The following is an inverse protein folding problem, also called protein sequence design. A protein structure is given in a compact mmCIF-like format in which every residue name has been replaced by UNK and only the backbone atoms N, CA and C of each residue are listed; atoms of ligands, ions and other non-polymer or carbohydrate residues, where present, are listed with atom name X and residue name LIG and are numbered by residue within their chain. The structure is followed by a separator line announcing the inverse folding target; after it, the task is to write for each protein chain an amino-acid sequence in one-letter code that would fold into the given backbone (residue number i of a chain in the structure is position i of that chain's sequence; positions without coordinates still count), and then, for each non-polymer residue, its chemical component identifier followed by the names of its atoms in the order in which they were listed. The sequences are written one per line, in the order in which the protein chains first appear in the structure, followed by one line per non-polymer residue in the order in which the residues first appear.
data_IF_059169323261
#
_entry.id   IF_059169323261
#
_cell.length_a   1.000
_cell.length_b   1.000
_cell.length_c   1.000
_cell.angle_alpha   90.00
_cell.angle_beta   90.00
_cell.angle_gamma   90.00
#
_symmetry.space_group_name_H-M   'P 1'
#
loop_
_entity.id
_entity.type
_entity.pdbx_description
1 polymer ?
#
# COMPACT_ATOMS: atom_id res chain seq x y z
N UNK A 1 -9.34 -3.60 15.00
CA UNK A 1 -8.78 -3.22 13.92
C UNK A 1 -9.62 -1.74 13.78
N UNK A 2 -8.77 -0.78 13.46
CA UNK A 2 -9.55 0.79 12.85
C UNK A 2 -10.82 0.29 11.93
N UNK A 3 -11.89 0.96 12.01
CA UNK A 3 -13.11 0.93 10.82
C UNK A 3 -12.62 1.86 9.81
N UNK A 4 -12.60 1.57 8.80
CA UNK A 4 -12.11 1.81 7.30
C UNK A 4 -13.08 1.35 6.26
N UNK A 5 -13.87 2.58 6.22
CA UNK A 5 -15.32 2.12 5.40
C UNK A 5 -14.47 1.75 4.13
N UNK A 6 -13.57 2.45 3.29
CA UNK A 6 -13.31 2.15 2.11
C UNK A 6 -12.20 0.85 2.05
N UNK A 7 -12.18 -0.32 3.19
CA UNK A 7 -11.62 -1.27 3.67
C UNK A 7 -12.96 -2.27 3.48
N UNK A 8 -14.21 -2.10 3.76
CA UNK A 8 -15.39 -2.86 3.83
C UNK A 8 -15.52 -4.24 3.31
N UNK A 9 -14.51 -4.71 2.89
CA UNK A 9 -14.57 -6.29 1.93
C UNK A 9 -14.61 -6.99 3.66
N UNK A 10 -15.46 -7.75 3.66
CA UNK A 10 -15.78 -8.82 5.13
C UNK A 10 -15.30 -10.52 4.49
N UNK A 11 -13.96 -9.82 4.89
CA UNK A 11 -12.55 -11.24 5.05
C UNK A 11 -11.45 -11.44 4.53
N UNK A 12 -11.01 -10.02 4.27
CA UNK A 12 -9.60 -9.37 3.92
C UNK A 12 -9.28 -8.43 5.26
N UNK A 13 -7.95 -8.69 5.74
CA UNK A 13 -7.23 -8.22 6.39
C UNK A 13 -7.23 -6.48 5.49
N UNK A 14 -7.24 -5.11 6.22
CA UNK A 14 -7.09 -3.86 5.43
C UNK A 14 -5.89 -3.83 5.28
N UNK A 15 -4.60 -4.19 5.41
CA UNK A 15 -3.09 -4.41 4.94
C UNK A 15 -3.68 -5.40 3.22
N UNK A 16 -4.03 -6.48 3.41
CA UNK A 16 -3.73 -6.83 1.72
C UNK A 16 -4.47 -6.35 1.07
N UNK A 17 -6.50 -5.48 1.47
CA UNK A 17 -6.78 -4.60 0.55
C UNK A 17 -6.24 -3.53 -0.32
N UNK A 18 -5.17 -2.91 0.75
CA UNK A 18 -4.31 -1.54 0.36
C UNK A 18 -2.93 -2.37 -0.75
N UNK A 19 -2.29 -3.47 -0.15
CA UNK A 19 -1.56 -3.81 -0.58
C UNK A 19 -1.94 -4.52 -2.15
N UNK A 20 -2.76 -5.00 -2.52
CA UNK A 20 -3.59 -4.91 -3.42
C UNK A 20 -3.99 -4.03 -4.49
N UNK A 21 -4.61 -2.97 -3.82
CA UNK A 21 -4.45 -2.12 -4.55
C UNK A 21 -3.52 -1.03 -5.16
N UNK A 22 -2.41 -1.12 -4.42
CA UNK A 22 -0.40 -0.47 -4.69
C UNK A 22 -0.17 -1.69 -6.16
N UNK A 23 -0.38 -2.57 -5.63
CA UNK A 23 0.11 -3.99 -6.97
C UNK A 23 -0.47 -3.21 -8.04
N UNK A 24 -2.10 -3.13 -7.93
CA UNK A 24 -2.82 -2.43 -9.26
C UNK A 24 -2.39 -1.17 -9.66
N UNK A 25 -1.63 -0.18 -9.40
CA UNK A 25 -0.96 1.10 -9.02
C UNK A 25 0.44 0.67 -9.97
N UNK A 26 1.18 -0.57 -9.32
CA UNK A 26 2.50 -0.94 -10.14
C UNK A 26 3.43 -1.04 -9.06
N UNK A 27 2.84 -0.59 -7.67
CA UNK A 27 4.02 -0.52 -6.81
C UNK A 27 3.87 -2.01 -5.95
N UNK A 28 4.75 -3.00 -5.76
CA UNK A 28 4.96 -4.12 -5.23
C UNK A 28 5.21 -4.04 -3.68
N UNK A 29 4.54 -4.31 -2.85
CA UNK A 29 4.75 -4.24 -1.13
C UNK A 29 4.02 -5.15 -0.61
N UNK A 30 4.22 -6.00 0.80
CA UNK A 30 4.00 -6.96 1.51
C UNK A 30 3.18 -6.47 2.75
N UNK A 31 2.40 -7.27 2.98
CA UNK A 31 1.52 -6.85 4.33
C UNK A 31 1.99 -7.36 5.81
N UNK A 32 1.81 -7.07 6.55
CA UNK A 32 2.37 -7.61 7.81
C UNK A 32 1.27 -7.51 8.74
N UNK A 33 0.34 -8.22 9.76
CA UNK A 33 -0.66 -8.69 10.08
C UNK A 33 -1.43 -7.41 9.53
N UNK A 34 -2.54 -7.12 10.65
CA UNK A 34 -4.00 -6.86 9.89
C UNK A 34 -3.90 -5.13 9.55
N UNK A 35 -3.22 -4.43 10.13
CA UNK A 35 -2.86 -3.07 9.23
C UNK A 35 -1.61 -2.32 9.28
N UNK A 36 -0.41 -3.06 8.87
CA UNK A 36 0.55 -2.72 8.66
C UNK A 36 1.34 -3.48 7.29
N UNK A 37 1.77 -2.05 6.36
CA UNK A 37 2.27 -2.87 5.22
C UNK A 37 4.19 -2.80 5.69
N UNK A 38 4.84 -3.65 4.95
CA UNK A 38 6.00 -3.37 4.57
C UNK A 38 6.68 -2.85 3.22
N UNK A 39 7.46 -1.64 3.12
CA UNK A 39 8.09 -1.59 2.03
C UNK A 39 9.87 -2.04 1.98
N UNK A 40 10.12 -2.87 1.07
CA UNK A 40 10.78 -3.49 1.07
C UNK A 40 11.84 -3.53 -0.36
N UNK A 41 12.36 -1.85 -0.65
CA UNK A 41 12.81 -1.41 -1.76
C UNK A 41 14.55 -2.51 -1.65
N UNK A 42 15.37 -2.81 -2.81
CA UNK A 42 16.38 -2.73 -3.20
C UNK A 42 17.57 -1.67 -2.35
N UNK A 43 18.44 -2.15 -2.48
CA UNK A 43 19.58 -1.44 -1.65
C UNK A 43 20.17 -0.17 -2.58
N UNK A 44 20.20 -0.40 -3.79
CA UNK A 44 20.26 0.21 -4.69
C UNK A 44 19.41 1.40 -5.28
N UNK A 45 18.11 1.72 -4.63
CA UNK A 45 17.46 2.40 -4.92
C UNK A 45 17.87 3.87 -4.91
N UNK A 46 17.39 4.46 -6.14
CA UNK A 46 17.94 6.02 -6.91
C UNK A 46 16.90 6.62 -5.70
N UNK A 47 16.64 7.89 -5.84
CA UNK A 47 16.16 8.68 -5.25
C UNK A 47 14.90 8.75 -5.92
N UNK A 48 14.95 9.34 -7.41
CA UNK A 48 13.78 9.19 -8.34
C UNK A 48 12.62 8.12 -8.22
N UNK A 49 13.34 6.66 -8.14
CA UNK A 49 13.03 5.85 -7.88
C UNK A 49 11.70 5.70 -6.50
N UNK A 50 13.05 5.72 -5.52
CA UNK A 50 11.67 6.37 -4.23
C UNK A 50 10.70 7.78 -4.40
N UNK A 51 11.20 8.74 -5.08
CA UNK A 51 9.87 9.42 -4.75
C UNK A 51 9.32 9.30 -6.32
N UNK A 52 9.10 8.37 -7.10
CA UNK A 52 8.10 7.52 -8.07
C UNK A 52 7.32 6.51 -6.82
N UNK A 53 8.20 5.85 -6.47
CA UNK A 53 7.15 4.69 -4.96
C UNK A 53 6.29 5.64 -4.27
N UNK A 54 6.71 6.95 -3.52
CA UNK A 54 6.24 7.66 -2.81
C UNK A 54 4.92 8.46 -3.41
N UNK A 55 5.24 8.94 -4.45
CA UNK A 55 3.72 9.60 -5.29
C UNK A 55 2.73 8.54 -5.93
N UNK A 56 2.93 7.15 -6.08
CA UNK A 56 2.48 5.77 -6.46
C UNK A 56 1.78 6.21 -4.96
N UNK A 57 2.02 5.95 -3.72
CA UNK A 57 1.09 6.06 -2.67
C UNK A 57 0.74 6.65 -2.22
N UNK A 58 0.76 7.78 -2.75
CA UNK A 58 0.02 9.23 -2.41
C UNK A 58 -0.89 8.88 -3.41
N UNK A 59 -0.88 8.88 -4.14
CA UNK A 59 -2.47 8.68 -5.00
C UNK A 59 -3.04 7.53 -4.58
N UNK A 60 -2.45 5.98 -4.51
CA UNK A 60 -3.62 5.48 -3.85
C UNK A 60 -4.52 5.61 -2.28
N UNK A 61 -3.59 6.64 -1.50
CA UNK A 61 -4.47 7.46 -0.12
C UNK A 61 -5.12 8.13 -0.49
N UNK A 62 -4.91 8.79 -1.57
CA UNK A 62 -6.06 10.07 -2.07
C UNK A 62 -7.15 9.24 -2.35
N UNK A 63 -7.30 8.02 -3.21
CA UNK A 63 -8.67 7.44 -3.40
C UNK A 63 -9.74 6.91 -2.10
N UNK A 64 -9.03 6.90 -0.81
CA UNK A 64 -9.30 5.89 0.16
C UNK A 64 -9.98 7.52 1.22
N UNK A 65 -10.10 8.73 0.61
CA UNK A 65 -10.66 9.70 1.29
C UNK A 65 -12.26 10.06 0.82
#
# INVERSE_FOLDING_TARGET
APDIPAFANQGEAPSIQFVNRLHDAGLLTIPSGSAVIRLLPALNLRRSEAEEGIKIIESVVAKLA
#
